data_IF_211384009741
#
_entry.id   IF_211384009741
#
_cell.length_a   1.000
_cell.length_b   1.000
_cell.length_c   1.000
_cell.angle_alpha   90.00
_cell.angle_beta   90.00
_cell.angle_gamma   90.00
#
_symmetry.space_group_name_H-M   'P 1'
#
loop_
_entity.id
_entity.type
_entity.pdbx_description
1 polymer ?
#
# COMPACT_ATOMS: atom_id res chain seq x y z
N UNK A 1 0.53 11.85 18.70
CA UNK A 1 0.58 10.90 17.42
C UNK A 1 0.69 9.36 18.16
N UNK A 2 0.24 8.14 18.56
CA UNK A 2 0.17 7.41 18.58
C UNK A 2 0.98 6.39 17.70
N UNK A 3 2.21 5.78 18.32
CA UNK A 3 3.16 5.15 17.71
C UNK A 3 2.38 4.22 16.85
N UNK A 4 1.56 3.24 16.48
CA UNK A 4 0.65 2.27 15.92
C UNK A 4 0.75 3.24 14.73
N UNK A 5 -0.31 4.58 14.90
CA UNK A 5 -0.50 5.74 13.68
C UNK A 5 0.67 6.07 12.49
N UNK A 6 1.22 6.23 13.40
CA UNK A 6 2.63 6.42 12.58
C UNK A 6 3.59 5.45 11.70
N UNK A 7 3.63 4.39 11.99
CA UNK A 7 3.83 3.45 11.10
C UNK A 7 3.32 2.87 9.58
N UNK A 8 1.74 3.15 9.99
CA UNK A 8 0.95 2.88 9.34
C UNK A 8 1.18 3.89 8.46
N UNK A 9 1.17 5.18 8.85
CA UNK A 9 1.40 6.34 7.98
C UNK A 9 2.52 6.30 6.83
N UNK A 10 3.53 5.80 7.61
CA UNK A 10 4.54 5.29 6.33
C UNK A 10 4.86 4.49 5.46
N UNK A 11 4.20 3.13 6.07
CA UNK A 11 3.89 2.11 5.40
C UNK A 11 3.01 2.66 3.85
N UNK A 12 2.00 3.47 4.14
CA UNK A 12 1.05 4.37 3.00
C UNK A 12 2.25 4.92 2.02
N UNK A 13 3.02 5.93 2.77
CA UNK A 13 4.28 6.74 1.64
C UNK A 13 4.56 5.33 1.11
N UNK A 14 5.07 4.68 1.55
CA UNK A 14 6.26 3.82 1.26
C UNK A 14 5.68 3.02 -0.07
N UNK A 15 4.26 2.74 0.22
CA UNK A 15 3.32 1.85 -0.70
C UNK A 15 2.89 3.10 -2.37
N UNK A 16 2.86 4.54 -1.93
CA UNK A 16 2.71 5.17 -2.83
C UNK A 16 4.41 5.43 -3.61
N UNK A 17 5.47 5.58 -2.46
CA UNK A 17 6.27 5.62 -3.70
C UNK A 17 6.27 4.17 -4.90
N UNK A 18 6.52 3.18 -4.42
CA UNK A 18 6.25 1.85 -5.23
C UNK A 18 5.64 1.93 -6.32
N UNK A 19 4.20 2.64 -5.76
CA UNK A 19 3.32 2.16 -7.42
C UNK A 19 3.60 3.64 -7.99
N UNK A 20 3.62 4.49 -7.32
CA UNK A 20 3.58 5.64 -8.56
C UNK A 20 5.02 6.25 -8.92
N UNK A 21 5.93 5.55 -8.47
CA UNK A 21 7.10 5.53 -9.38
C UNK A 21 7.38 4.74 -10.66
N UNK A 22 6.15 3.59 -10.05
CA UNK A 22 6.28 2.39 -10.59
C UNK A 22 8.04 1.63 -10.81
N UNK A 23 8.25 1.26 -9.37
CA UNK A 23 9.47 0.37 -8.84
C UNK A 23 9.58 -0.82 -9.80
N UNK A 24 10.27 -1.33 -10.11
CA UNK A 24 10.50 -2.35 -10.75
C UNK A 24 10.55 -3.62 -9.82
N UNK A 25 9.59 -5.18 -9.82
CA UNK A 25 10.08 -6.27 -9.50
C UNK A 25 11.99 -6.16 -8.97
N UNK A 26 11.82 -6.77 -7.70
CA UNK A 26 12.88 -7.46 -6.93
C UNK A 26 14.52 -5.77 -6.65
N UNK A 27 13.55 -4.27 -7.03
CA UNK A 27 14.35 -3.49 -6.59
C UNK A 27 14.31 -3.58 -5.22
N UNK A 28 15.73 -2.95 -4.86
CA UNK A 28 16.00 -2.98 -3.40
C UNK A 28 15.11 -1.63 -3.10
N UNK A 29 14.25 -1.48 -1.69
CA UNK A 29 14.33 -0.15 -0.93
C UNK A 29 15.51 0.14 -0.37
N UNK A 30 15.48 1.57 0.04
CA UNK A 30 16.02 2.35 1.19
C UNK A 30 16.42 0.85 2.36
N UNK A 31 17.56 1.57 2.72
CA UNK A 31 18.11 0.80 4.45
C UNK A 31 16.98 1.26 5.44
N UNK A 32 16.80 0.72 5.82
CA UNK A 32 15.88 1.04 7.73
C UNK A 32 16.90 2.45 8.04
N UNK A 33 17.65 2.38 8.54
CA UNK A 33 18.49 3.61 8.22
C UNK A 33 18.31 4.88 7.55
N UNK A 34 18.30 4.24 6.63
CA UNK A 34 17.88 5.56 5.27
C UNK A 34 16.27 6.30 5.62
N UNK A 35 15.40 5.28 5.63
CA UNK A 35 14.09 5.40 6.19
C UNK A 35 14.08 6.08 7.45
N UNK A 36 15.06 6.16 8.35
CA UNK A 36 14.51 6.12 10.00
C UNK A 36 15.34 7.72 10.14
N UNK A 37 16.43 8.14 8.95
CA UNK A 37 16.57 9.79 8.56
C UNK A 37 15.75 10.14 7.72
N UNK A 38 14.88 9.97 6.51
CA UNK A 38 14.08 10.48 6.35
C UNK A 38 12.76 10.44 6.66
N UNK A 39 12.22 9.55 7.71
CA UNK A 39 11.06 10.04 8.38
C UNK A 39 11.26 10.79 10.00
N UNK A 40 12.71 10.77 10.52
CA UNK A 40 12.86 11.44 11.36
C UNK A 40 12.05 10.63 13.01
N UNK A 41 11.88 9.14 12.42
CA UNK A 41 11.53 7.86 13.53
C UNK A 41 12.74 6.78 14.07
N UNK A 42 12.30 6.07 15.20
CA UNK A 42 12.88 4.70 15.56
C UNK A 42 12.95 3.80 14.78
N UNK A 43 13.89 3.09 14.56
CA UNK A 43 14.25 2.09 13.63
C UNK A 43 12.98 0.75 13.53
N UNK A 44 12.36 0.75 15.07
CA UNK A 44 11.18 -0.17 15.31
C UNK A 44 10.25 0.62 14.16
N UNK A 45 9.87 1.69 14.13
CA UNK A 45 8.36 1.92 13.90
C UNK A 45 9.12 1.79 11.93
N UNK A 46 10.08 1.93 11.79
CA UNK A 46 10.35 1.36 10.36
C UNK A 46 9.90 0.23 9.99
N UNK A 47 10.55 -0.67 10.68
CA UNK A 47 10.25 -2.05 10.52
C UNK A 47 9.19 -2.89 10.72
N UNK A 48 8.31 -2.05 11.93
CA UNK A 48 6.51 -2.44 12.09
C UNK A 48 5.94 -1.89 10.29
N UNK A 49 6.30 -0.64 10.03
CA UNK A 49 5.61 -0.08 8.86
C UNK A 49 6.06 -1.33 7.56
N UNK A 50 7.83 -1.71 7.19
CA UNK A 50 8.20 -2.73 6.65
C UNK A 50 7.31 -4.08 6.60
N UNK A 51 7.06 -4.39 7.54
CA UNK A 51 6.14 -5.51 8.12
C UNK A 51 4.64 -5.60 7.44
N UNK A 52 4.44 -4.36 7.87
CA UNK A 52 3.10 -4.25 7.32
C UNK A 52 2.79 -4.26 5.87
N UNK A 53 3.67 -4.00 4.71
CA UNK A 53 3.80 -3.89 3.46
C UNK A 53 4.07 -5.22 3.20
N UNK A 54 5.54 -6.24 3.94
CA UNK A 54 5.36 -7.82 3.41
C UNK A 54 4.37 -8.21 4.04
N UNK A 55 3.46 -8.20 4.73
CA UNK A 55 1.97 -8.99 5.26
C UNK A 55 1.16 -8.63 4.02
N UNK A 56 1.05 -7.41 3.35
CA UNK A 56 0.72 -7.53 2.14
C UNK A 56 0.97 -7.98 0.83
N UNK A 57 2.15 -8.33 0.75
CA UNK A 57 3.07 -8.96 -0.09
C UNK A 57 3.65 -8.17 -1.23
N UNK A 58 3.77 -6.48 -0.58
CA UNK A 58 4.10 -5.70 -1.91
C UNK A 58 5.83 -5.64 -1.67
N UNK A 59 5.94 -6.34 -0.54
CA UNK A 59 7.76 -6.22 -0.58
C UNK A 59 8.04 -7.44 -0.08
N UNK A 60 9.20 -7.92 -0.13
CA UNK A 60 9.77 -9.05 0.42
C UNK A 60 11.27 -8.70 1.54
N UNK A 61 11.45 -9.70 1.94
CA UNK A 61 12.92 -9.54 2.58
C UNK A 61 13.70 -10.39 2.02
N UNK A 62 14.89 -9.69 1.02
CA UNK A 62 16.08 -10.51 0.06
C UNK A 62 17.27 -11.05 1.78
N UNK A 63 17.55 -11.47 1.62
CA UNK A 63 18.65 -12.05 2.27
C UNK A 63 20.16 -11.08 2.29
N UNK A 64 20.43 -10.84 1.36
CA UNK A 64 21.40 -9.83 1.42
C UNK A 64 21.77 -8.65 1.15
N UNK A 65 20.12 -7.88 0.38
CA UNK A 65 19.89 -6.59 0.11
C UNK A 65 19.04 -6.23 0.49
N UNK A 66 18.05 -6.92 1.65
CA UNK A 66 17.38 -6.04 2.76
C UNK A 66 15.72 -5.97 1.92
N UNK A 67 15.22 -5.35 2.27
CA UNK A 67 13.48 -5.35 1.61
C UNK A 67 13.48 -4.97 0.11
N UNK A 68 13.11 -5.84 -0.76
CA UNK A 68 13.04 -5.46 -2.32
C UNK A 68 11.68 -5.52 -2.48
N UNK A 69 11.21 -4.79 -3.27
CA UNK A 69 9.45 -4.90 -3.92
C UNK A 69 9.64 -6.18 -4.91
N UNK A 70 8.49 -6.93 -4.42
CA UNK A 70 7.61 -8.10 -4.42
C UNK A 70 7.98 -8.35 -6.09
N UNK A 71 8.25 -9.86 -6.37
CA UNK A 71 8.43 -10.17 -7.65
C UNK A 71 7.75 -9.99 -8.71
N UNK A 72 6.45 -10.41 -7.70
CA UNK A 72 4.95 -10.51 -8.54
C UNK A 72 4.18 -8.98 -8.63
N UNK A 73 5.13 -8.05 -7.96
CA UNK A 73 4.03 -6.61 -7.82
C UNK A 73 2.97 -6.19 -8.82
N UNK A 74 3.30 -6.28 -10.05
CA UNK A 74 1.98 -5.91 -10.77
C UNK A 74 0.67 -6.96 -10.87
N UNK A 75 0.80 -8.22 -10.46
CA UNK A 75 -0.03 -9.31 -10.11
C UNK A 75 -0.30 -8.69 -8.78
N UNK A 76 0.05 -8.36 -7.83
CA UNK A 76 -0.07 -7.60 -6.63
C UNK A 76 -1.79 -6.39 -6.73
N UNK A 77 -0.82 -5.48 -7.45
CA UNK A 77 -1.62 -4.00 -8.00
C UNK A 77 -2.58 -4.56 -7.99
N UNK A 78 -3.02 -5.47 -8.92
CA UNK A 78 -4.72 -5.88 -9.41
C UNK A 78 -5.33 -6.79 -8.11
N UNK A 79 -4.46 -7.26 -8.05
CA UNK A 79 -5.17 -7.81 -6.35
C UNK A 79 -5.50 -6.98 -5.56
N UNK A 80 -4.87 -5.95 -5.01
CA UNK A 80 -5.29 -5.01 -4.15
C UNK A 80 -6.35 -3.76 -4.65
N UNK A 81 -6.10 -3.44 -6.34
CA UNK A 81 -7.06 -2.92 -6.89
C UNK A 81 -8.49 -3.69 -6.91
N UNK A 82 -8.53 -4.84 -6.93
CA UNK A 82 -9.75 -5.81 -6.59
C UNK A 82 -10.20 -5.86 -5.30
N UNK A 83 -9.49 -5.52 -4.36
CA UNK A 83 -10.00 -5.48 -2.54
C UNK A 83 -10.37 -4.12 -2.59
N UNK A 84 -9.86 -3.50 -2.93
CA UNK A 84 -9.89 -1.87 -2.74
C UNK A 84 -11.90 -1.72 -3.52
N UNK A 85 -11.77 -2.50 -4.92
CA UNK A 85 -13.07 -2.41 -5.38
C UNK A 85 -14.08 -3.37 -4.51
N UNK A 86 -14.20 -4.07 -4.28
CA UNK A 86 -15.13 -4.80 -3.08
C UNK A 86 -15.36 -4.33 -1.94
N UNK A 87 -14.16 -3.69 -0.80
CA UNK A 87 -14.84 -3.32 -0.09
C UNK A 87 -15.78 -1.71 -0.35
N UNK A 88 -15.56 -1.09 -1.23
CA UNK A 88 -15.76 0.00 -1.76
C UNK A 88 -17.87 -0.23 -1.80
N UNK A 89 -17.70 -1.66 -2.53
CA UNK A 89 -19.33 -2.33 -2.66
C UNK A 89 -19.79 -2.47 -1.98
N UNK A 90 -19.24 -3.31 -0.34
CA UNK A 90 -19.93 -3.71 0.41
C UNK A 90 -19.93 -2.46 1.55
N UNK A 91 -19.18 -1.25 1.65
CA UNK A 91 -19.32 -0.13 1.99
C UNK A 91 -20.39 0.68 1.74
N UNK A 92 -20.51 0.77 0.21
CA UNK A 92 -22.29 1.14 -0.41
C UNK A 92 -23.31 0.21 -0.19
N UNK A 93 -23.03 -0.81 -0.35
CA UNK A 93 -24.13 -1.60 0.29
C UNK A 93 -24.96 -1.92 1.80
N UNK A 94 -24.23 -0.80 2.68
CA UNK A 94 -24.44 -0.92 3.66
C UNK A 94 -24.66 0.67 4.01
N UNK A 95 -24.48 1.30 2.97
CA UNK A 95 -25.44 2.38 3.36
C UNK A 95 -26.74 2.89 2.13
N UNK A 96 -27.02 1.88 1.75
CA UNK A 96 -28.08 1.48 1.09
C UNK A 96 -28.52 1.67 -0.60
N UNK A 97 -26.55 1.27 -1.29
CA UNK A 97 -26.79 2.03 -2.74
C UNK A 97 -26.31 0.53 -3.42
N UNK A 98 -26.37 -0.15 -4.31
CA UNK A 98 -26.80 -1.28 -5.12
C UNK A 98 -25.49 -0.64 -5.74
N UNK A 99 -25.39 -2.17 -6.08
CA UNK A 99 -24.03 -2.57 -7.35
C UNK A 99 -24.23 -1.16 -8.51
N UNK A 100 -25.67 -0.97 -9.43
CA UNK A 100 -25.82 -0.15 -10.50
C UNK A 100 -26.11 1.13 -9.76
N UNK A 101 -26.42 1.22 -8.30
CA UNK A 101 -26.24 2.77 -8.15
C UNK A 101 -24.79 3.49 -8.02
N UNK A 102 -23.99 2.50 -7.44
CA UNK A 102 -22.99 2.51 -7.49
C UNK A 102 -22.26 3.54 -9.02
N UNK A 103 -22.55 2.16 -9.78
CA UNK A 103 -22.27 2.36 -11.41
C UNK A 103 -22.41 3.76 -11.77
N UNK A 104 -23.89 4.23 -11.48
CA UNK A 104 -24.10 5.66 -12.15
C UNK A 104 -23.67 6.72 -11.32
N UNK A 105 -23.71 6.75 -9.95
CA UNK A 105 -22.49 7.70 -8.96
C UNK A 105 -21.13 7.85 -9.75
N UNK A 106 -20.36 7.07 -9.43
CA UNK A 106 -19.01 6.55 -10.66
C UNK A 106 -18.86 7.65 -11.82
N UNK A 107 -19.67 7.02 -12.87
CA UNK A 107 -20.16 7.77 -14.00
C UNK A 107 -20.01 9.50 -14.44
N UNK A 108 -21.04 10.04 -12.74
CA UNK A 108 -21.36 11.32 -12.99
C UNK A 108 -20.19 11.91 -12.38
N UNK A 109 -19.60 11.27 -11.65
CA UNK A 109 -17.86 11.66 -11.05
C UNK A 109 -16.99 11.84 -11.89
N UNK A 110 -16.97 10.86 -12.84
CA UNK A 110 -16.08 10.82 -13.51
C UNK A 110 -16.09 11.39 -14.91
N UNK A 111 -17.49 11.67 -15.18
CA UNK A 111 -17.84 12.19 -16.16
C UNK A 111 -17.83 11.88 -17.25
N UNK A 112 -18.17 10.21 -17.61
CA UNK A 112 -17.87 9.36 -17.99
C UNK A 112 -19.31 9.29 -18.65
#
# INVERSE_FOLDING_TARGET
FDKQYKYQLIAEDIKLDIFSNRLKANTPLPSIRAYTEKYGVASNTIVSALHLLRDKGIIYSHRTKGYCVAGNIEERKVILANELIDNLIADMKHIGFSQYDLLQLIRRIMKL
#
